data_IF_404143075990
#
_entry.id   IF_404143075990
#
_cell.length_a   1.000
_cell.length_b   1.000
_cell.length_c   1.000
_cell.angle_alpha   90.00
_cell.angle_beta   90.00
_cell.angle_gamma   90.00
#
_symmetry.space_group_name_H-M   'P 1'
#
loop_
_entity.id
_entity.type
_entity.pdbx_description
1 polymer ?
#
# COMPACT_ATOMS: atom_id res chain seq x y z
N UNK A 1 38.65 7.30 -29.74
CA UNK A 1 37.68 7.56 -29.07
C UNK A 1 36.05 6.67 -28.75
N UNK A 2 35.85 5.72 -29.14
CA UNK A 2 34.98 4.49 -29.42
C UNK A 2 34.93 3.23 -28.64
N UNK A 3 36.10 3.05 -27.54
CA UNK A 3 36.30 1.63 -27.16
C UNK A 3 35.52 1.76 -25.81
N UNK A 4 35.67 2.57 -25.10
CA UNK A 4 34.92 2.38 -23.21
C UNK A 4 33.44 2.79 -23.47
N UNK A 5 32.99 3.43 -24.31
CA UNK A 5 31.30 3.34 -24.11
C UNK A 5 30.87 1.70 -24.17
N UNK A 6 31.32 1.23 -25.58
CA UNK A 6 31.06 -0.17 -25.91
C UNK A 6 31.46 -1.42 -24.28
N UNK A 7 32.53 -0.90 -23.53
CA UNK A 7 32.54 -1.40 -22.41
C UNK A 7 31.72 -1.33 -21.40
N UNK A 8 31.10 -0.05 -20.88
CA UNK A 8 30.15 0.31 -20.41
C UNK A 8 29.05 -0.36 -20.14
N UNK A 9 28.56 -1.17 -21.87
CA UNK A 9 27.25 -1.38 -21.80
C UNK A 9 27.46 -2.83 -21.32
N UNK A 10 28.50 -3.32 -20.87
CA UNK A 10 28.57 -4.52 -20.57
C UNK A 10 28.38 -5.15 -19.35
N UNK A 11 28.17 -3.83 -18.56
CA UNK A 11 27.61 -4.67 -17.04
C UNK A 11 25.97 -4.09 -17.28
N UNK A 12 25.27 -4.39 -18.28
CA UNK A 12 23.53 -4.23 -18.41
C UNK A 12 23.24 -5.33 -18.67
N UNK A 13 22.26 -5.98 -17.97
CA UNK A 13 21.85 -7.25 -17.73
C UNK A 13 21.21 -7.21 -19.02
N UNK A 14 21.16 -8.24 -20.12
CA UNK A 14 20.62 -8.16 -21.82
C UNK A 14 19.41 -9.04 -20.56
N UNK A 15 18.55 -7.55 -20.76
CA UNK A 15 17.25 -8.09 -20.87
C UNK A 15 16.46 -7.96 -22.47
N UNK A 16 16.00 -9.19 -22.21
CA UNK A 16 15.56 -9.37 -23.72
C UNK A 16 14.30 -8.80 -23.57
N UNK A 17 13.50 -8.58 -24.81
CA UNK A 17 11.88 -8.11 -25.01
C UNK A 17 11.24 -9.03 -24.21
N UNK A 18 10.93 -10.57 -24.25
CA UNK A 18 10.23 -11.37 -23.31
C UNK A 18 10.42 -10.96 -21.80
N UNK A 19 11.72 -10.39 -21.15
CA UNK A 19 11.35 -10.64 -20.19
C UNK A 19 11.30 -9.09 -19.30
N UNK A 20 11.43 -8.40 -20.74
CA UNK A 20 10.53 -6.53 -20.26
C UNK A 20 9.10 -6.95 -20.32
N UNK A 21 8.29 -7.49 -21.34
CA UNK A 21 6.98 -8.73 -20.97
C UNK A 21 6.69 -8.52 -19.17
N UNK A 22 7.38 -9.57 -19.08
CA UNK A 22 6.98 -10.52 -18.00
C UNK A 22 7.52 -9.52 -16.59
N UNK A 23 8.18 -8.95 -16.58
CA UNK A 23 8.54 -7.85 -15.48
C UNK A 23 7.27 -6.60 -15.65
N UNK A 24 6.33 -5.94 -16.63
CA UNK A 24 5.61 -5.30 -16.96
C UNK A 24 4.32 -6.24 -16.56
N UNK A 25 4.25 -7.02 -16.62
CA UNK A 25 3.17 -8.07 -15.86
C UNK A 25 3.18 -8.55 -13.91
N UNK A 26 4.33 -8.54 -13.75
CA UNK A 26 4.64 -8.98 -12.52
C UNK A 26 4.10 -7.49 -11.67
N UNK A 27 4.47 -6.11 -12.58
CA UNK A 27 4.22 -4.84 -12.01
C UNK A 27 3.20 -4.16 -11.56
N UNK A 28 2.05 -4.90 -12.77
CA UNK A 28 0.96 -4.59 -13.11
C UNK A 28 0.15 -5.83 -11.85
N UNK A 29 0.64 -6.87 -11.66
CA UNK A 29 0.00 -7.92 -10.10
C UNK A 29 0.00 -7.14 -9.30
N UNK A 30 1.62 -6.49 -9.13
CA UNK A 30 1.70 -5.67 -7.88
C UNK A 30 1.08 -4.36 -7.40
N UNK A 31 1.05 -3.65 -8.34
CA UNK A 31 -0.02 -2.53 -8.58
C UNK A 31 -1.37 -2.52 -8.26
N UNK A 32 -1.97 -3.51 -8.51
CA UNK A 32 -3.07 -4.08 -8.44
C UNK A 32 -3.83 -4.69 -6.91
N UNK A 33 -2.27 -5.61 -6.74
CA UNK A 33 -2.27 -6.17 -5.28
C UNK A 33 -2.41 -5.04 -4.24
N UNK A 34 -1.59 -3.28 -4.28
CA UNK A 34 -1.31 -2.95 -3.29
C UNK A 34 -2.71 -1.81 -3.54
N UNK A 35 -3.76 -1.57 -4.82
CA UNK A 35 -4.87 -1.07 -4.83
C UNK A 35 -5.89 -1.85 -3.81
N UNK A 36 -5.65 -2.99 -4.02
CA UNK A 36 -6.84 -4.42 -3.13
C UNK A 36 -6.44 -4.15 -1.50
N UNK A 37 -5.07 -4.10 -1.41
CA UNK A 37 -4.88 -4.15 0.13
C UNK A 37 -5.25 -2.41 0.93
N UNK A 38 -5.03 -1.42 -0.07
CA UNK A 38 -5.65 0.31 0.61
C UNK A 38 -7.17 -0.06 0.69
N UNK A 39 -7.55 -0.46 -0.44
CA UNK A 39 -9.34 -1.04 -0.01
C UNK A 39 -9.92 -1.40 1.04
N UNK A 40 -9.03 -2.88 1.39
CA UNK A 40 -8.85 -3.51 2.56
C UNK A 40 -8.88 -2.48 3.89
N UNK A 41 -7.41 -1.93 3.56
CA UNK A 41 -7.51 -1.10 4.86
C UNK A 41 -8.99 0.24 5.24
N UNK A 42 -9.03 0.58 4.43
CA UNK A 42 -10.18 1.69 4.14
C UNK A 42 -10.96 0.92 4.79
N UNK A 43 -11.66 -0.59 4.43
CA UNK A 43 -13.00 -1.02 4.96
C UNK A 43 -12.61 -1.48 6.31
N UNK A 44 -11.26 -1.58 6.82
CA UNK A 44 -11.29 -2.29 8.48
C UNK A 44 -11.47 -1.05 9.38
N UNK A 45 -10.74 0.61 8.82
CA UNK A 45 -10.93 1.70 9.63
C UNK A 45 -12.42 1.91 9.93
N UNK A 46 -13.61 2.01 8.89
CA UNK A 46 -14.61 2.40 8.59
C UNK A 46 -15.29 1.09 9.54
N UNK A 47 -14.72 0.27 10.27
CA UNK A 47 -15.41 -1.26 10.09
C UNK A 47 -15.08 -0.36 11.66
N UNK A 48 -14.14 -0.46 12.36
CA UNK A 48 -13.10 -0.19 13.74
C UNK A 48 -13.58 0.85 14.22
N UNK A 49 -14.30 1.96 13.75
CA UNK A 49 -14.49 3.56 14.04
C UNK A 49 -16.27 3.42 14.30
N UNK A 50 -16.69 2.63 14.40
CA UNK A 50 -18.13 2.79 14.82
C UNK A 50 -18.19 2.26 16.32
N UNK A 51 -17.41 1.74 16.64
CA UNK A 51 -17.30 1.99 18.46
C UNK A 51 -16.49 3.06 19.44
N UNK A 52 -16.80 2.82 20.63
CA UNK A 52 -17.31 4.08 21.44
C UNK A 52 -15.55 4.90 21.67
N UNK A 53 -15.13 5.32 20.41
CA UNK A 53 -14.24 6.38 20.94
C UNK A 53 -15.11 7.90 21.03
N UNK A 54 -14.47 9.03 21.69
CA UNK A 54 -15.67 10.53 21.72
C UNK A 54 -15.13 10.93 20.00
N UNK A 55 -15.93 11.94 20.03
CA UNK A 55 -16.55 12.48 18.84
C UNK A 55 -15.01 12.48 18.27
N UNK A 56 -14.36 13.97 18.91
CA UNK A 56 -13.42 14.67 18.80
C UNK A 56 -11.81 13.14 18.67
N UNK A 57 -11.68 12.16 18.93
CA UNK A 57 -10.99 10.77 18.71
C UNK A 57 -11.18 10.17 17.48
N UNK A 58 -12.19 10.06 17.18
CA UNK A 58 -12.54 9.52 15.80
C UNK A 58 -13.10 10.43 14.77
N UNK A 59 -12.77 11.87 15.13
CA UNK A 59 -12.28 12.58 13.83
C UNK A 59 -10.77 12.72 13.77
N UNK A 60 -10.13 12.89 14.77
CA UNK A 60 -8.28 13.32 15.02
C UNK A 60 -7.99 11.49 13.74
N UNK A 61 -8.55 10.38 13.98
CA UNK A 61 -8.14 9.23 13.97
C UNK A 61 -8.59 9.45 12.36
N UNK A 62 -10.00 9.37 11.94
CA UNK A 62 -10.56 9.61 10.38
C UNK A 62 -9.60 10.69 9.51
N UNK A 63 -8.94 12.10 10.34
CA UNK A 63 -8.17 12.91 9.43
C UNK A 63 -7.06 12.22 9.59
N UNK A 64 -6.24 11.75 10.28
CA UNK A 64 -4.61 11.10 10.01
C UNK A 64 -4.71 10.20 9.42
N UNK A 65 -5.68 8.97 9.48
CA UNK A 65 -6.32 8.26 8.25
C UNK A 65 -5.89 9.00 7.07
N UNK A 66 -6.82 10.02 6.56
CA UNK A 66 -7.23 10.60 4.95
C UNK A 66 -6.38 10.93 4.58
N UNK A 67 -5.26 11.70 5.46
CA UNK A 67 -4.10 12.21 5.20
C UNK A 67 -3.01 11.25 4.80
N UNK A 68 -2.91 9.94 5.29
CA UNK A 68 -2.20 8.84 4.93
C UNK A 68 -2.56 8.58 3.40
N UNK A 69 -4.06 8.31 3.40
CA UNK A 69 -4.44 7.42 2.12
C UNK A 69 -4.18 8.74 1.20
N UNK A 70 -4.15 10.31 1.03
CA UNK A 70 -4.33 11.27 0.17
C UNK A 70 -2.57 11.15 0.33
N UNK A 71 -1.50 10.41 0.60
CA UNK A 71 -0.15 10.17 0.33
C UNK A 71 0.09 8.59 -0.98
N UNK A 72 -0.96 8.21 -0.65
CA UNK A 72 -0.83 6.65 -1.21
C UNK A 72 -1.47 6.70 -2.43
N UNK A 73 -3.03 7.05 -2.64
CA UNK A 73 -3.49 6.91 -3.58
C UNK A 73 -3.23 7.41 -5.11
N UNK A 74 -2.59 8.65 -4.86
CA UNK A 74 -1.79 9.08 -6.06
C UNK A 74 -0.82 8.90 -6.91
N UNK A 75 0.29 8.34 -5.97
CA UNK A 75 1.40 7.61 -6.35
C UNK A 75 1.06 6.35 -7.13
N UNK A 76 0.46 5.53 -6.40
CA UNK A 76 -0.33 4.21 -7.30
C UNK A 76 -0.74 4.75 -8.54
N UNK A 77 -1.62 5.27 -8.71
CA UNK A 77 -2.62 5.63 -10.26
C UNK A 77 -1.23 6.49 -10.78
N UNK A 78 -0.54 7.10 -10.65
CA UNK A 78 1.06 7.69 -11.56
C UNK A 78 2.07 6.42 -11.92
N UNK A 79 2.10 5.29 -11.20
CA UNK A 79 2.80 4.35 -11.38
C UNK A 79 2.19 3.52 -12.43
N UNK A 80 1.01 3.63 -11.98
CA UNK A 80 -0.11 2.60 -12.99
C UNK A 80 -0.22 3.38 -14.32
N UNK A 81 0.12 5.22 -14.39
CA UNK A 81 -0.33 5.25 -15.56
C UNK A 81 1.29 5.07 -16.68
N UNK A 82 2.56 5.04 -15.63
CA UNK A 82 3.75 4.95 -16.15
C UNK A 82 4.17 3.88 -16.61
N UNK A 83 3.84 2.54 -15.97
CA UNK A 83 3.31 1.19 -16.55
C UNK A 83 2.72 0.93 -18.08
N UNK A 84 1.24 1.38 -17.60
CA UNK A 84 0.59 1.42 -19.32
C UNK A 84 1.06 2.19 -20.41
N UNK A 85 1.96 3.59 -19.87
CA UNK A 85 2.52 4.25 -20.93
C UNK A 85 3.53 3.39 -21.56
N UNK A 86 4.84 2.92 -20.25
CA UNK A 86 5.59 1.39 -21.08
C UNK A 86 5.41 0.51 -21.66
N UNK A 87 4.05 -0.12 -20.99
CA UNK A 87 3.68 -1.46 -22.16
C UNK A 87 2.89 -0.80 -23.43
N UNK A 88 2.34 0.06 -23.84
CA UNK A 88 2.13 1.13 -25.37
C UNK A 88 3.47 0.81 -25.72
N UNK A 89 4.67 1.68 -25.43
CA UNK A 89 5.56 1.58 -25.95
C UNK A 89 6.33 0.47 -26.08
N UNK A 90 6.38 -0.73 -25.53
CA UNK A 90 6.74 -2.05 -25.64
C UNK A 90 6.23 -2.61 -26.65
N UNK A 91 4.78 -2.96 -26.53
CA UNK A 91 4.26 -3.47 -27.73
C UNK A 91 4.06 -2.56 -29.51
N UNK A 92 4.90 -1.59 -29.06
CA UNK A 92 4.62 -0.87 -30.32
C UNK A 92 5.81 -1.30 -31.38
N UNK A 93 6.89 -2.32 -30.34
CA UNK A 93 8.42 -2.57 -30.79
C UNK A 93 7.91 -3.73 -31.79
N UNK A 94 7.75 -3.25 -33.45
CA UNK A 94 7.85 -4.30 -34.51
C UNK A 94 8.65 -5.39 -34.46
N UNK A 95 10.39 -4.79 -34.77
CA UNK A 95 11.72 -5.31 -34.30
C UNK A 95 12.41 -5.11 -33.30
N UNK A 96 12.52 -5.89 -32.32
CA UNK A 96 13.38 -5.87 -30.98
C UNK A 96 14.83 -5.88 -31.18
N UNK A 97 15.52 -6.12 -32.51
CA UNK A 97 16.87 -6.65 -32.08
C UNK A 97 17.40 -5.70 -33.04
N UNK A 98 16.70 -4.39 -33.79
CA UNK A 98 17.35 -3.32 -34.12
C UNK A 98 17.42 -2.01 -34.26
N UNK A 99 16.51 -1.60 -32.94
CA UNK A 99 15.91 -0.63 -32.55
C UNK A 99 16.55 0.38 -31.51
N UNK A 100 16.62 1.80 -32.15
CA UNK A 100 17.36 2.25 -30.73
C UNK A 100 15.60 2.36 -29.47
N UNK A 101 14.85 2.07 -29.97
CA UNK A 101 13.51 1.76 -29.41
C UNK A 101 13.57 1.03 -28.07
N UNK A 102 14.21 -0.15 -28.40
CA UNK A 102 14.69 -0.99 -27.71
C UNK A 102 15.49 -0.51 -26.21
N UNK A 103 16.47 0.14 -26.74
CA UNK A 103 17.70 0.52 -25.84
C UNK A 103 16.96 1.78 -24.20
N UNK A 104 16.02 2.40 -25.32
CA UNK A 104 15.32 3.60 -24.62
C UNK A 104 14.70 2.77 -23.57
N UNK A 105 13.55 1.99 -23.83
CA UNK A 105 12.71 1.11 -23.19
C UNK A 105 13.73 0.68 -21.72
N UNK A 106 14.68 -0.14 -22.28
CA UNK A 106 15.41 -0.54 -21.51
C UNK A 106 16.12 0.37 -20.14
N UNK A 107 16.12 1.82 -20.93
CA UNK A 107 16.18 2.87 -19.82
C UNK A 107 15.10 3.20 -18.71
N UNK A 108 14.44 3.17 -19.87
CA UNK A 108 12.39 3.56 -18.43
C UNK A 108 12.47 2.26 -18.07
N UNK A 109 12.90 1.04 -18.36
CA UNK A 109 12.34 -0.31 -17.56
C UNK A 109 13.14 0.27 -16.34
N UNK A 110 14.39 0.41 -16.18
CA UNK A 110 15.43 0.63 -14.67
C UNK A 110 14.35 1.97 -13.95
N UNK A 111 14.12 2.46 -14.73
CA UNK A 111 13.64 4.19 -14.12
C UNK A 111 12.00 4.01 -13.19
N UNK A 112 11.38 2.81 -13.68
CA UNK A 112 10.16 2.18 -13.39
C UNK A 112 10.38 1.15 -12.43
N UNK A 113 11.47 0.30 -12.38
CA UNK A 113 12.36 -0.38 -11.35
C UNK A 113 12.07 0.18 -10.10
N UNK A 114 13.39 1.26 -10.53
CA UNK A 114 13.57 2.24 -9.35
C UNK A 114 12.56 2.88 -8.31
N UNK A 115 11.24 2.90 -9.01
CA UNK A 115 10.07 4.19 -9.03
C UNK A 115 9.40 2.66 -8.28
N UNK A 116 9.10 1.69 -8.09
CA UNK A 116 8.48 0.48 -7.79
C UNK A 116 9.10 0.36 -6.64
N UNK A 117 10.43 0.29 -6.68
CA UNK A 117 11.27 -0.14 -5.06
C UNK A 117 11.20 0.98 -4.19
N UNK A 118 10.80 2.42 -4.86
CA UNK A 118 10.84 3.25 -3.92
C UNK A 118 9.81 3.54 -3.24
N UNK A 119 8.98 3.22 -4.21
CA UNK A 119 7.39 3.21 -3.74
C UNK A 119 6.65 2.22 -2.79
N UNK A 120 7.47 1.01 -2.85
CA UNK A 120 7.27 -0.14 -2.03
C UNK A 120 7.91 -0.26 -0.74
N UNK A 121 8.94 0.65 -0.75
CA UNK A 121 9.83 0.90 0.27
C UNK A 121 8.86 2.41 1.50
N UNK A 122 8.31 3.16 0.96
CA UNK A 122 7.37 4.51 1.07
C UNK A 122 6.07 3.28 2.03
N UNK A 123 5.67 2.75 0.89
CA UNK A 123 4.52 2.20 1.32
C UNK A 123 4.97 1.42 2.23
N UNK A 124 5.56 0.48 2.37
CA UNK A 124 5.73 0.04 3.75
C UNK A 124 5.96 0.36 5.14
N UNK A 125 6.35 1.81 4.93
CA UNK A 125 6.49 2.75 5.81
C UNK A 125 4.97 3.62 6.48
N UNK A 126 4.56 3.92 5.44
CA UNK A 126 2.84 4.02 5.32
C UNK A 126 1.86 3.56 6.07
N UNK A 127 1.97 1.83 5.80
CA UNK A 127 1.34 0.85 6.32
C UNK A 127 1.33 0.46 7.63
N UNK A 128 2.63 0.99 7.85
CA UNK A 128 3.31 0.71 9.44
C UNK A 128 2.74 1.79 10.49
N UNK A 129 2.50 2.93 9.45
CA UNK A 129 1.46 4.05 10.11
C UNK A 129 0.30 3.57 10.45
N UNK A 130 -0.34 2.91 9.47
CA UNK A 130 -1.58 2.89 9.44
C UNK A 130 -2.51 2.03 10.08
N UNK A 131 -1.38 0.75 10.60
CA UNK A 131 -1.52 -0.42 11.18
C UNK A 131 -1.36 0.42 12.72
N UNK A 132 -0.41 1.14 13.14
CA UNK A 132 -0.44 2.02 14.14
C UNK A 132 -1.71 2.54 14.77
N UNK A 133 -2.04 3.44 13.76
CA UNK A 133 -3.59 3.66 13.93
C UNK A 133 -4.64 2.39 14.55
N UNK A 134 -5.00 1.80 13.20
CA UNK A 134 -5.89 0.52 13.38
C UNK A 134 -5.93 0.09 14.61
N UNK A 135 -4.10 -0.34 15.19
CA UNK A 135 -4.21 -0.94 16.38
C UNK A 135 -4.55 -0.39 17.93
N UNK A 136 -4.24 1.54 17.40
CA UNK A 136 -4.85 1.78 18.41
C UNK A 136 -6.49 2.35 18.65
N UNK A 137 -7.14 2.11 17.65
CA UNK A 137 -8.70 1.51 17.87
C UNK A 137 -9.11 0.62 18.35
N UNK A 138 -8.27 -0.17 18.16
CA UNK A 138 -9.05 -1.92 18.17
C UNK A 138 -8.51 -1.92 19.88
N UNK A 139 -7.60 -1.24 20.34
CA UNK A 139 -7.11 -1.27 22.03
C UNK A 139 -7.94 -0.45 23.00
N UNK A 140 -8.41 0.94 22.13
CA UNK A 140 -9.62 1.44 23.28
C UNK A 140 -10.54 0.82 22.96
N UNK A 141 -11.25 0.24 21.83
CA UNK A 141 -12.55 -0.47 21.65
C UNK A 141 -12.58 -1.85 22.55
N UNK A 142 -11.62 -2.77 22.60
CA UNK A 142 -11.45 -3.62 24.14
C UNK A 142 -11.68 -2.52 25.39
N UNK A 143 -11.03 -2.03 25.11
CA UNK A 143 -10.82 -0.92 26.69
C UNK A 143 -12.09 -1.03 27.40
N UNK A 144 -12.94 -0.11 26.30
CA UNK A 144 -14.84 0.42 25.87
C UNK A 144 -15.35 -1.14 26.46
N UNK A 145 -15.05 -1.81 25.67
CA UNK A 145 -15.74 -3.27 26.02
C UNK A 145 -15.42 -3.89 27.49
N UNK A 146 -14.34 -3.88 28.03
CA UNK A 146 -13.93 -4.30 29.49
C UNK A 146 -14.94 -3.59 30.42
N UNK A 147 -14.35 -2.29 30.23
CA UNK A 147 -15.64 -1.30 31.39
C UNK A 147 -17.08 -1.43 31.03
N UNK A 148 -17.40 -1.65 29.87
CA UNK A 148 -18.95 -1.60 29.80
C UNK A 148 -19.50 -3.28 30.23
N UNK A 149 -18.56 -4.51 29.96
CA UNK A 149 -18.58 -5.60 30.80
C UNK A 149 -18.42 -5.26 31.91
N UNK A 150 -17.76 -4.46 32.86
CA UNK A 150 -17.75 -4.33 34.09
C UNK A 150 -18.63 -3.73 35.12
N UNK A 151 -19.37 -2.32 34.57
CA UNK A 151 -20.47 -1.68 34.69
C UNK A 151 -22.31 -2.81 34.70
N UNK A 152 -21.82 -4.24 34.07
CA UNK A 152 -23.05 -4.72 33.66
C UNK A 152 -22.86 -6.06 34.76
N UNK A 153 -21.82 -6.34 35.25
CA UNK A 153 -21.41 -7.32 36.38
C UNK A 153 -21.96 -7.06 37.65
N UNK A 154 -21.95 -5.35 37.91
CA UNK A 154 -22.54 -4.81 39.09
C UNK A 154 -23.86 -5.20 39.66
N UNK A 155 -24.94 -5.19 39.07
CA UNK A 155 -26.32 -5.65 39.47
C UNK A 155 -26.61 -7.04 40.50
N UNK A 156 -25.92 -8.02 39.98
CA UNK A 156 -25.89 -9.09 40.40
C UNK A 156 -25.06 -9.57 41.89
N UNK A 157 -25.06 -8.69 42.31
CA UNK A 157 -24.29 -9.24 43.85
C UNK A 157 -25.00 -8.23 44.87
N UNK A 158 -25.23 -7.26 44.67
CA UNK A 158 -26.35 -6.06 45.55
C UNK A 158 -27.78 -7.10 46.11
N UNK A 159 -28.21 -8.00 45.07
CA UNK A 159 -29.55 -8.65 45.20
C UNK A 159 -29.83 -9.95 46.16
N UNK A 160 -28.52 -10.78 46.45
CA UNK A 160 -28.49 -11.33 47.60
C UNK A 160 -28.14 -11.43 49.19
N UNK A 161 -27.34 -10.23 49.16
CA UNK A 161 -27.48 -9.93 51.03
C UNK A 161 -28.35 -9.01 51.61
N UNK A 162 -29.75 -9.44 51.22
CA UNK A 162 -30.72 -9.67 51.89
C UNK A 162 -32.03 -10.65 52.22
N UNK A 163 -31.69 -12.04 52.73
CA UNK A 163 -32.34 -12.91 53.07
C UNK A 163 -31.26 -13.69 54.53
N UNK A 164 -30.53 -12.87 54.93
CA UNK A 164 -30.21 -13.79 56.31
C UNK A 164 -30.65 -12.96 57.09
N UNK A 165 -31.92 -12.69 57.76
CA UNK A 165 -32.68 -12.29 58.67
C UNK A 165 -33.76 -13.33 59.31
#
# INVERSE_FOLDING_TARGET
MNATIAKVNKAIWPLNFEQLHRDYYDWMSMVDFWKYEIKYLERAMKHFLVYPLSEQQAYEMRESFNQLMCKIRPEIREIEGWLRSFHRRLASIVNPDTNDSFLRNGAEHRRIYRKMDNFRRRLAQLKKELYGLLIEVIREEKAGHRQHRALWAYPYQQGQLRQIG
#
